data_IF_904992172741
#
_entry.id   IF_904992172741
#
_cell.length_a   1.000
_cell.length_b   1.000
_cell.length_c   1.000
_cell.angle_alpha   90.00
_cell.angle_beta   90.00
_cell.angle_gamma   90.00
#
_symmetry.space_group_name_H-M   'P 1'
#
loop_
_entity.id
_entity.type
_entity.pdbx_description
1 polymer ?
#
# COMPACT_ATOMS: atom_id res chain seq x y z
N UNK A 1 3.64 -3.41 -14.06
CA UNK A 1 3.50 -2.50 -14.11
C UNK A 1 2.32 -2.02 -12.99
N UNK A 2 1.35 -2.67 -12.31
CA UNK A 2 0.87 -2.44 -11.10
C UNK A 2 1.47 -2.29 -9.79
N UNK A 3 2.68 -3.25 -9.75
CA UNK A 3 3.11 -3.11 -8.56
C UNK A 3 3.82 -2.10 -8.17
N UNK A 4 4.41 -1.33 -9.35
CA UNK A 4 5.18 -0.34 -9.60
C UNK A 4 4.63 1.31 -9.21
N UNK A 5 3.41 1.17 -9.16
CA UNK A 5 2.63 2.67 -9.01
C UNK A 5 2.45 2.62 -7.33
N UNK A 6 1.75 1.55 -6.88
CA UNK A 6 1.52 1.09 -5.55
C UNK A 6 2.94 1.82 -4.28
N UNK A 7 4.29 0.80 -4.66
CA UNK A 7 5.45 1.35 -3.86
C UNK A 7 5.88 2.78 -4.28
N UNK A 8 5.71 3.70 -5.45
CA UNK A 8 6.18 4.88 -5.43
C UNK A 8 4.77 5.60 -5.02
N UNK A 9 3.34 5.49 -4.57
CA UNK A 9 2.26 6.10 -3.66
C UNK A 9 2.71 5.61 -2.46
N UNK A 10 3.53 4.55 -2.11
CA UNK A 10 4.01 4.27 -0.91
C UNK A 10 5.18 5.05 -0.24
N UNK A 11 6.17 5.59 -0.76
CA UNK A 11 6.79 6.28 -0.59
C UNK A 11 7.14 7.66 0.08
N UNK A 12 5.94 8.34 0.00
CA UNK A 12 5.43 9.38 0.03
C UNK A 12 4.25 9.65 1.19
N UNK A 13 3.05 8.58 2.07
CA UNK A 13 2.88 8.25 3.01
C UNK A 13 3.17 8.42 4.55
N UNK A 14 2.89 9.85 5.01
CA UNK A 14 3.47 9.81 6.09
C UNK A 14 2.72 8.76 7.05
N UNK A 15 4.08 7.98 7.78
CA UNK A 15 3.74 6.45 8.20
C UNK A 15 2.71 7.28 9.88
N UNK A 16 1.63 7.53 9.84
CA UNK A 16 0.99 8.23 10.58
C UNK A 16 1.09 7.04 12.10
N UNK A 17 1.74 7.36 13.32
CA UNK A 17 1.83 5.96 13.88
C UNK A 17 0.47 6.23 14.79
N UNK A 18 -0.58 6.51 14.40
CA UNK A 18 -1.96 6.73 15.33
C UNK A 18 -3.08 6.67 14.44
N UNK A 19 -2.85 6.83 12.72
CA UNK A 19 -4.00 6.90 12.36
C UNK A 19 -4.23 5.65 10.95
N UNK A 20 -5.12 5.18 10.45
CA UNK A 20 -5.53 4.99 9.41
C UNK A 20 -5.14 5.96 8.11
N UNK A 21 -4.62 5.07 7.14
CA UNK A 21 -4.41 6.25 6.21
C UNK A 21 -5.15 5.51 5.07
N UNK A 22 -6.47 5.95 4.34
CA UNK A 22 -7.02 5.60 2.77
C UNK A 22 -6.88 5.92 2.19
N UNK A 23 -6.31 5.53 0.80
CA UNK A 23 -5.78 6.28 -0.87
C UNK A 23 -6.93 5.94 -1.78
N UNK A 24 -7.64 6.77 -2.44
CA UNK A 24 -8.24 6.08 -3.15
C UNK A 24 -8.03 6.54 -4.82
N UNK A 25 -8.15 5.82 -5.79
CA UNK A 25 -7.81 5.91 -6.73
C UNK A 25 -8.98 7.00 -7.10
N UNK A 26 -8.83 7.53 -8.36
CA UNK A 26 -9.63 8.82 -9.16
C UNK A 26 -10.27 8.47 -10.60
N UNK A 27 -11.54 8.09 -10.99
CA UNK A 27 -11.94 8.09 -12.40
C UNK A 27 -10.77 8.61 -13.20
N UNK A 28 -10.05 8.14 -14.38
CA UNK A 28 -9.48 8.42 -15.23
C UNK A 28 -9.63 10.27 -15.67
N UNK A 29 -8.31 11.48 -15.76
CA UNK A 29 -8.57 12.22 -15.93
C UNK A 29 -9.27 13.53 -14.87
N UNK A 30 -9.99 12.76 -13.88
CA UNK A 30 -10.53 13.70 -13.18
C UNK A 30 -10.25 13.61 -12.07
N UNK A 31 -10.40 14.37 -10.84
CA UNK A 31 -10.22 14.66 -9.39
C UNK A 31 -11.75 13.79 -8.38
N UNK A 32 -12.37 13.25 -9.49
CA UNK A 32 -13.33 12.39 -8.44
C UNK A 32 -12.97 11.08 -7.73
N UNK A 33 -13.04 11.31 -7.15
CA UNK A 33 -12.84 9.68 -5.80
C UNK A 33 -13.53 8.39 -6.82
N UNK A 34 -12.84 7.36 -7.07
CA UNK A 34 -13.64 6.08 -7.64
C UNK A 34 -13.88 5.24 -6.54
N UNK A 35 -15.05 5.19 -6.19
CA UNK A 35 -15.60 4.49 -4.71
C UNK A 35 -15.19 2.92 -5.01
N UNK A 36 -15.33 2.48 -6.16
CA UNK A 36 -16.06 0.93 -6.88
C UNK A 36 -14.28 0.11 -6.82
N UNK A 37 -13.32 1.40 -7.43
CA UNK A 37 -11.96 0.56 -7.27
C UNK A 37 -11.72 -0.16 -6.20
N UNK A 38 -10.47 -0.86 -5.46
CA UNK A 38 -9.77 -1.10 -4.18
C UNK A 38 -9.02 0.30 -4.35
N UNK A 39 -8.70 0.06 -2.79
CA UNK A 39 -8.04 1.23 -1.74
C UNK A 39 -6.99 0.88 -1.49
N UNK A 40 -5.70 1.85 -1.36
CA UNK A 40 -4.85 1.37 -0.39
C UNK A 40 -4.68 2.26 0.83
N UNK A 41 -4.51 1.37 1.72
CA UNK A 41 -4.74 1.04 2.88
C UNK A 41 -3.61 0.89 4.08
N UNK A 42 -3.15 2.56 4.37
CA UNK A 42 -1.75 2.15 5.43
C UNK A 42 -2.10 1.84 7.38
N UNK A 43 -1.58 1.14 7.56
CA UNK A 43 -2.33 0.50 9.36
C UNK A 43 -0.71 0.15 9.84
N UNK A 44 0.07 1.33 10.76
CA UNK A 44 1.52 0.98 11.13
C UNK A 44 2.28 0.44 10.44
N UNK A 45 2.68 1.24 9.41
CA UNK A 45 3.73 0.87 8.42
C UNK A 45 3.00 0.13 7.41
N UNK A 46 2.41 -1.08 7.57
CA UNK A 46 1.91 -1.90 6.92
C UNK A 46 0.89 -1.50 5.36
N UNK A 47 0.99 -1.68 4.19
CA UNK A 47 -0.31 -0.94 3.51
C UNK A 47 -0.71 -2.26 3.38
N UNK A 48 -2.22 -1.84 2.68
CA UNK A 48 -2.59 -3.63 1.95
C UNK A 48 -3.41 -2.41 0.91
N UNK A 49 -4.09 -3.36 0.20
CA UNK A 49 -5.05 -3.40 -1.25
C UNK A 49 -6.13 -3.78 0.21
N UNK A 50 -6.96 -2.61 -0.37
CA UNK A 50 -8.90 -3.47 0.12
C UNK A 50 -9.30 -4.26 -0.95
N UNK A 51 -10.47 -4.39 -0.33
CA UNK A 51 -11.54 -5.35 -1.64
C UNK A 51 -12.25 -4.12 -2.25
N UNK A 52 -12.30 -4.41 -3.39
CA UNK A 52 -13.44 -3.14 -4.22
C UNK A 52 -14.39 -2.40 -3.34
N UNK A 53 -14.89 -1.05 -3.41
CA UNK A 53 -16.29 -0.76 -3.10
C UNK A 53 -16.11 -0.61 -1.82
N UNK A 54 -14.99 -0.88 -1.19
CA UNK A 54 -14.63 -0.97 0.55
C UNK A 54 -13.56 -0.16 1.38
N UNK A 55 -13.06 -0.23 2.17
CA UNK A 55 -11.70 0.04 3.08
C UNK A 55 -11.23 -1.17 3.80
N UNK A 56 -12.15 -2.38 3.44
CA UNK A 56 -11.61 -3.43 4.51
C UNK A 56 -10.45 -4.32 3.52
N UNK A 57 -9.62 -4.26 4.41
CA UNK A 57 -7.85 -4.84 3.61
C UNK A 57 -8.58 -6.08 3.16
N UNK A 58 -7.44 -6.39 2.33
CA UNK A 58 -7.97 -7.64 1.46
C UNK A 58 -6.77 -8.17 2.00
N UNK A 59 -6.59 -8.98 2.95
CA UNK A 59 -5.65 -9.88 3.60
C UNK A 59 -4.79 -11.29 2.44
N UNK A 60 -5.73 -11.54 1.56
CA UNK A 60 -5.40 -12.64 0.62
C UNK A 60 -4.64 -12.23 -0.45
N UNK A 61 -4.35 -10.91 -0.52
CA UNK A 61 -2.92 -10.19 -1.13
C UNK A 61 -1.87 -10.02 -0.44
N UNK A 62 -0.91 -9.85 -1.32
CA UNK A 62 0.76 -8.83 -0.35
C UNK A 62 0.25 -8.39 0.07
N UNK A 63 0.70 -7.98 1.22
CA UNK A 63 0.70 -6.80 1.56
C UNK A 63 2.35 -5.99 1.39
N UNK A 64 2.70 -4.55 1.87
CA UNK A 64 3.74 -3.57 1.79
C UNK A 64 4.12 -3.48 3.05
N UNK A 65 5.56 -3.56 3.27
CA UNK A 65 5.77 -3.59 5.03
C UNK A 65 7.01 -2.32 4.83
N UNK A 66 7.22 -1.29 5.19
CA UNK A 66 8.41 -0.48 5.41
C UNK A 66 8.86 -0.74 6.72
N UNK A 67 10.25 -1.28 6.70
CA UNK A 67 11.73 -1.30 7.33
C UNK A 67 12.48 -0.37 7.08
N UNK A 68 12.40 0.41 7.91
CA UNK A 68 13.47 1.96 7.44
C UNK A 68 13.27 2.39 6.32
N UNK A 69 14.40 2.56 5.45
CA UNK A 69 14.31 3.05 3.98
C UNK A 69 14.44 1.78 3.70
N UNK A 70 13.41 0.72 3.63
CA UNK A 70 12.76 -0.20 2.47
C UNK A 70 11.96 -1.02 2.74
N UNK A 71 11.30 -1.01 1.76
CA UNK A 71 9.91 -1.77 1.83
C UNK A 71 9.72 -3.29 0.92
N UNK A 72 9.30 -4.05 1.63
CA UNK A 72 9.04 -5.38 1.31
C UNK A 72 8.10 -5.67 1.17
N UNK A 73 7.44 -6.64 -0.03
CA UNK A 73 6.08 -7.40 -0.06
C UNK A 73 6.02 -8.48 0.65
N UNK A 74 5.17 -8.90 1.50
CA UNK A 74 4.57 -9.96 2.67
C UNK A 74 4.45 -11.31 1.82
N UNK A 75 4.60 -12.10 2.23
CA UNK A 75 3.74 -13.44 1.93
C UNK A 75 2.48 -12.92 1.70
N UNK A 76 1.49 -13.63 0.67
CA UNK A 76 0.18 -13.68 0.74
C UNK A 76 -0.39 -14.00 2.13
N UNK A 77 -1.40 -13.70 2.37
CA UNK A 77 -2.03 -14.12 3.71
C UNK A 77 -1.48 -13.52 5.11
N UNK A 78 -0.29 -12.89 4.65
CA UNK A 78 0.56 -13.16 6.27
C UNK A 78 0.93 -11.80 6.27
N UNK A 79 1.92 -11.22 7.74
CA UNK A 79 2.36 -10.09 7.78
C UNK A 79 4.05 -9.86 7.53
N UNK A 80 4.46 -11.03 7.36
CA UNK A 80 5.71 -11.92 7.11
C UNK A 80 6.17 -11.03 5.85
N UNK A 81 7.35 -10.19 5.96
CA UNK A 81 8.04 -9.53 4.95
C UNK A 81 8.72 -10.65 3.87
N UNK A 82 8.79 -11.01 2.89
CA UNK A 82 9.40 -11.79 2.22
C UNK A 82 10.33 -11.02 1.48
N UNK A 83 11.74 -11.21 2.55
CA UNK A 83 12.88 -10.42 2.13
C UNK A 83 13.73 -11.17 0.88
N UNK A 84 13.25 -12.69 0.35
CA UNK A 84 14.16 -13.39 -0.57
C UNK A 84 13.72 -13.43 -2.32
N UNK A 85 12.82 -12.18 -2.27
CA UNK A 85 12.65 -11.51 -3.52
C UNK A 85 13.49 -10.12 -3.66
N UNK A 86 14.11 -9.96 -2.55
CA UNK A 86 14.52 -8.20 -2.29
C UNK A 86 13.34 -7.29 -2.12
N UNK A 87 13.65 -5.71 -1.88
CA UNK A 87 12.93 -4.98 -1.52
C UNK A 87 13.01 -3.51 -2.07
N UNK A 88 12.08 -2.51 -2.02
CA UNK A 88 12.15 -1.49 -2.96
C UNK A 88 13.33 -0.49 -1.74
N UNK A 89 14.37 0.35 -2.05
CA UNK A 89 15.02 1.35 -1.42
C UNK A 89 14.11 2.42 -1.60
N UNK A 90 13.68 3.02 -0.55
CA UNK A 90 13.29 4.46 -0.67
C UNK A 90 13.97 5.74 -0.13
N UNK A 91 14.68 6.51 -0.94
CA UNK A 91 15.04 7.73 -1.43
C UNK A 91 14.19 9.05 -0.82
N UNK A 92 14.43 9.72 0.12
CA UNK A 92 13.32 11.29 0.62
C UNK A 92 14.83 11.72 -0.42
N UNK A 93 14.08 12.97 -1.51
CA UNK A 93 14.86 13.79 -2.16
C UNK A 93 14.01 15.55 -2.20
#
# INVERSE_FOLDING_TARGET
MKHQIIATVLAFLPIAANAEVVVRPTYPGTSIPNPMAPAIVEDRGTIYESYPATTIRDYSKPAYVREGNTVYETFPGTSIPNKMEGGYSVEER
#
